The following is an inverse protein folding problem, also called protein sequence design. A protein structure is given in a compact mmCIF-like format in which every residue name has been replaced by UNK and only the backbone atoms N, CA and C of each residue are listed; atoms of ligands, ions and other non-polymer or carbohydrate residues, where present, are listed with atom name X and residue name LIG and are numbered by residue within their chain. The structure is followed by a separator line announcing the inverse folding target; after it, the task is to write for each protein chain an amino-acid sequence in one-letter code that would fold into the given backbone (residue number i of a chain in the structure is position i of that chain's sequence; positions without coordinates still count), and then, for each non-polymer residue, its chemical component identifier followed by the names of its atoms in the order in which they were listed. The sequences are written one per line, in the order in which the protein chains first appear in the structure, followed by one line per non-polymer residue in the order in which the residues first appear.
data_IF_746573290301
#
_entry.id   IF_746573290301
#
_cell.length_a   1.000
_cell.length_b   1.000
_cell.length_c   1.000
_cell.angle_alpha   90.00
_cell.angle_beta   90.00
_cell.angle_gamma   90.00
#
_symmetry.space_group_name_H-M   'P 1'
#
loop_
_entity.id
_entity.type
_entity.pdbx_description
1 polymer ?
#
# COMPACT_ATOMS: atom_id res chain seq x y z
N UNK A 1 5.43 -28.51 52.20
CA UNK A 1 4.71 -29.66 51.17
C UNK A 1 4.09 -28.80 50.30
N UNK A 2 3.84 -28.20 49.48
CA UNK A 2 3.38 -27.33 48.65
C UNK A 2 3.53 -28.00 47.19
N UNK A 3 2.77 -28.26 46.42
CA UNK A 3 2.76 -29.14 45.07
C UNK A 3 3.01 -27.72 44.20
N UNK A 4 4.00 -27.77 43.39
CA UNK A 4 4.50 -27.00 42.17
C UNK A 4 3.90 -27.59 41.10
N UNK A 5 2.83 -26.98 40.36
CA UNK A 5 2.30 -27.05 39.15
C UNK A 5 1.90 -25.99 38.42
N UNK A 6 2.90 -24.83 38.01
CA UNK A 6 2.88 -23.93 36.96
C UNK A 6 2.89 -24.44 35.70
N UNK A 7 2.02 -25.57 34.98
CA UNK A 7 2.42 -25.90 33.60
C UNK A 7 2.66 -24.02 33.09
N UNK A 8 3.48 -23.95 32.73
CA UNK A 8 3.66 -22.78 31.56
C UNK A 8 3.92 -23.53 30.35
N UNK A 9 3.58 -22.75 29.05
CA UNK A 9 4.22 -23.05 27.59
C UNK A 9 3.20 -24.52 27.10
N UNK A 10 2.07 -23.85 26.55
CA UNK A 10 2.59 -24.76 24.82
C UNK A 10 2.48 -23.53 24.24
N UNK A 11 3.30 -23.34 23.26
CA UNK A 11 3.48 -22.57 22.28
C UNK A 11 2.34 -23.53 21.54
N UNK A 12 2.29 -22.70 19.92
CA UNK A 12 0.77 -23.19 19.45
C UNK A 12 1.27 -23.99 18.01
N UNK A 13 0.43 -25.38 18.16
CA UNK A 13 1.24 -26.68 17.34
C UNK A 13 1.34 -25.96 15.62
N UNK A 14 1.83 -26.37 14.92
CA UNK A 14 2.74 -26.46 13.89
C UNK A 14 1.85 -26.42 12.68
N UNK A 15 0.14 -26.62 13.03
CA UNK A 15 -0.56 -27.25 11.58
C UNK A 15 -1.99 -25.87 11.63
N UNK A 16 -1.75 -24.65 11.73
CA UNK A 16 -2.08 -23.38 11.29
C UNK A 16 -1.02 -22.36 10.71
N UNK A 17 -0.54 -23.07 9.86
CA UNK A 17 -0.02 -22.30 9.06
C UNK A 17 -0.89 -21.22 8.05
N UNK A 18 -0.84 -20.29 8.19
CA UNK A 18 -1.86 -18.83 7.79
C UNK A 18 0.03 -18.97 6.88
N UNK A 19 0.01 -18.88 5.60
CA UNK A 19 1.40 -18.55 5.02
C UNK A 19 1.35 -17.41 5.73
N UNK A 20 2.92 -17.17 6.23
CA UNK A 20 3.63 -16.07 6.00
C UNK A 20 3.84 -14.98 5.62
N UNK A 21 3.29 -13.60 5.54
CA UNK A 21 3.45 -12.67 4.29
C UNK A 21 4.88 -11.87 4.07
N UNK A 22 5.78 -12.20 5.18
CA UNK A 22 7.11 -12.00 4.85
C UNK A 22 7.64 -13.23 4.00
N UNK A 23 8.51 -12.43 3.40
CA UNK A 23 9.21 -13.45 2.35
C UNK A 23 9.92 -14.70 3.14
N UNK A 24 10.24 -15.44 2.79
CA UNK A 24 10.63 -16.90 3.29
C UNK A 24 12.03 -16.52 4.10
N UNK A 25 12.95 -15.35 2.55
CA UNK A 25 14.25 -15.42 3.62
C UNK A 25 14.57 -14.29 4.46
N UNK A 26 13.51 -13.94 4.75
CA UNK A 26 12.69 -13.21 6.37
C UNK A 26 13.11 -13.47 7.28
N UNK A 27 11.72 -14.71 6.79
CA UNK A 27 11.73 -15.66 8.81
C UNK A 27 12.74 -16.49 8.80
N UNK A 28 13.81 -16.77 7.72
CA UNK A 28 14.71 -17.93 7.79
C UNK A 28 15.77 -16.68 8.44
N UNK A 29 16.13 -15.97 8.08
CA UNK A 29 16.79 -14.49 8.71
C UNK A 29 16.62 -14.46 10.71
N UNK A 30 14.94 -14.53 10.73
CA UNK A 30 14.51 -13.94 12.06
C UNK A 30 14.76 -15.25 12.85
N UNK A 31 14.66 -16.43 12.17
CA UNK A 31 14.51 -17.94 12.87
C UNK A 31 16.15 -18.24 13.47
N UNK A 32 16.92 -17.79 12.38
CA UNK A 32 18.24 -17.89 12.58
C UNK A 32 18.65 -16.97 13.99
N UNK A 33 18.60 -15.99 13.86
CA UNK A 33 18.95 -14.48 15.24
C UNK A 33 18.27 -15.05 16.45
N UNK A 34 17.17 -15.82 16.69
CA UNK A 34 16.25 -16.24 17.48
C UNK A 34 16.87 -17.46 17.92
N UNK A 35 17.58 -18.42 16.98
CA UNK A 35 18.16 -19.40 17.65
C UNK A 35 19.63 -18.86 18.44
N UNK A 36 20.55 -18.02 18.23
CA UNK A 36 21.24 -17.60 18.77
C UNK A 36 21.19 -17.32 20.04
N UNK A 37 19.90 -16.72 19.98
CA UNK A 37 19.74 -16.14 21.72
C UNK A 37 19.71 -17.76 22.50
N UNK A 38 18.74 -18.47 21.85
CA UNK A 38 18.35 -19.74 22.76
C UNK A 38 19.70 -20.69 22.70
N UNK A 39 21.01 -20.22 21.69
CA UNK A 39 22.04 -21.01 22.13
C UNK A 39 22.97 -20.69 23.21
N UNK A 40 22.78 -19.60 23.41
CA UNK A 40 23.52 -18.64 23.85
C UNK A 40 23.17 -18.85 26.02
N UNK A 41 21.73 -18.83 25.96
CA UNK A 41 21.01 -19.00 26.86
C UNK A 41 21.42 -20.95 27.42
N UNK A 42 21.25 -21.68 26.42
CA UNK A 42 21.64 -22.94 27.07
C UNK A 42 22.78 -23.45 27.51
N UNK A 43 23.87 -22.38 27.03
CA UNK A 43 24.62 -22.88 27.21
C UNK A 43 25.60 -21.86 28.26
N UNK A 44 24.76 -20.43 28.70
CA UNK A 44 24.82 -19.94 30.18
C UNK A 44 25.46 -18.93 29.76
N UNK A 45 25.93 -18.45 28.65
CA UNK A 45 26.52 -17.51 27.93
C UNK A 45 25.43 -16.09 28.38
N UNK A 46 26.09 -15.41 28.98
CA UNK A 46 25.47 -14.05 29.19
C UNK A 46 25.59 -12.87 28.82
N UNK A 47 26.80 -13.13 28.35
CA UNK A 47 27.52 -12.00 27.40
C UNK A 47 26.89 -12.17 25.58
N UNK A 48 26.74 -13.49 25.60
CA UNK A 48 26.49 -14.01 24.48
C UNK A 48 24.84 -13.98 23.83
N UNK A 49 23.79 -13.52 25.11
CA UNK A 49 22.61 -13.44 24.85
C UNK A 49 22.22 -12.32 25.16
N UNK A 50 23.14 -11.04 25.57
CA UNK A 50 22.85 -9.96 25.18
C UNK A 50 23.23 -9.76 23.92
N UNK A 51 25.06 -10.07 22.92
CA UNK A 51 25.08 -9.80 22.18
C UNK A 51 24.38 -10.20 20.54
N UNK A 52 23.36 -11.27 20.97
CA UNK A 52 22.62 -11.90 20.49
C UNK A 52 21.04 -11.60 20.33
N UNK A 53 20.95 -10.99 21.17
CA UNK A 53 19.30 -9.98 21.93
C UNK A 53 20.04 -8.47 20.78
N UNK A 54 20.88 -8.02 20.49
CA UNK A 54 21.09 -6.58 19.79
C UNK A 54 20.78 -7.33 18.52
N UNK A 55 21.39 -8.54 17.96
CA UNK A 55 21.08 -9.31 16.77
C UNK A 55 19.77 -9.24 16.07
N UNK A 56 19.06 -9.84 17.16
CA UNK A 56 17.64 -9.98 16.77
C UNK A 56 16.85 -8.49 16.46
N UNK A 57 17.15 -8.04 17.46
CA UNK A 57 16.54 -6.03 17.20
C UNK A 57 17.03 -5.74 15.92
N UNK A 58 18.67 -5.97 15.70
CA UNK A 58 18.99 -5.19 14.31
C UNK A 58 18.13 -6.07 12.60
N UNK A 59 18.37 -7.34 13.21
CA UNK A 59 17.28 -8.76 11.88
C UNK A 59 16.18 -7.83 11.58
N UNK A 60 15.44 -8.14 12.58
CA UNK A 60 13.83 -7.35 12.37
C UNK A 60 13.64 -6.26 12.18
N UNK A 61 14.47 -5.09 12.22
CA UNK A 61 15.02 -3.69 11.80
C UNK A 61 15.04 -3.86 10.56
N UNK A 62 16.27 -4.64 10.30
CA UNK A 62 16.99 -4.41 8.73
C UNK A 62 15.44 -5.70 7.71
N UNK A 63 14.94 -6.51 8.28
CA UNK A 63 13.55 -6.97 7.94
C UNK A 63 12.29 -6.47 7.05
N UNK A 64 12.00 -5.47 8.64
CA UNK A 64 10.90 -4.77 8.44
C UNK A 64 11.05 -3.52 7.25
N UNK A 65 12.32 -2.95 7.16
CA UNK A 65 12.51 -1.73 6.28
C UNK A 65 12.94 -2.88 4.41
N UNK A 66 13.65 -3.79 4.82
CA UNK A 66 13.83 -4.43 3.23
C UNK A 66 12.59 -4.88 2.65
N UNK A 67 11.35 -5.15 3.54
CA UNK A 67 10.51 -5.84 3.20
C UNK A 67 9.16 -5.03 2.31
N UNK A 68 9.35 -3.51 3.27
CA UNK A 68 8.69 -2.13 3.21
C UNK A 68 9.93 -1.16 1.83
N UNK A 69 10.83 -1.87 1.52
CA UNK A 69 11.78 -1.15 0.21
C UNK A 69 12.25 0.27 0.58
N UNK A 70 12.71 0.07 1.48
CA UNK A 70 13.01 1.21 2.90
C UNK A 70 14.77 1.26 2.14
N UNK A 71 15.68 1.88 2.34
CA UNK A 71 16.79 1.69 2.30
C UNK A 71 17.77 1.66 3.50
N UNK A 72 19.07 1.65 3.97
CA UNK A 72 19.56 2.20 5.45
C UNK A 72 20.92 1.47 5.13
N UNK A 73 21.60 2.64 5.78
CA UNK A 73 23.58 2.21 5.62
C UNK A 73 24.13 1.17 6.30
N UNK A 74 25.22 0.78 5.73
CA UNK A 74 25.61 -0.74 6.25
C UNK A 74 26.21 -0.16 8.40
N UNK A 75 26.55 0.54 8.80
CA UNK A 75 26.65 1.22 9.69
C UNK A 75 25.87 1.61 10.89
N UNK A 76 24.57 1.83 10.39
CA UNK A 76 23.47 2.09 10.89
C UNK A 76 23.08 1.42 12.31
N UNK A 77 23.06 2.84 13.33
CA UNK A 77 23.18 1.92 14.89
C UNK A 77 21.85 1.22 14.87
N UNK A 78 22.11 0.64 15.91
CA UNK A 78 20.59 -0.27 16.27
C UNK A 78 19.04 0.61 16.52
N UNK A 79 19.82 1.83 17.42
CA UNK A 79 18.79 2.65 17.62
C UNK A 79 18.22 3.24 16.56
N UNK A 80 18.29 3.55 15.82
CA UNK A 80 18.12 4.52 14.44
C UNK A 80 17.64 3.26 13.36
N UNK A 81 18.15 2.07 13.21
CA UNK A 81 17.02 0.98 12.84
C UNK A 81 15.61 0.99 13.01
N UNK A 82 15.64 1.23 14.55
CA UNK A 82 14.39 0.73 14.88
C UNK A 82 13.54 1.94 14.71
N UNK A 83 14.24 3.39 14.98
CA UNK A 83 13.56 4.37 14.49
C UNK A 83 13.14 4.55 13.28
N UNK A 84 13.58 4.19 12.21
CA UNK A 84 13.81 3.80 10.70
C UNK A 84 12.67 3.46 10.30
N UNK A 85 12.40 1.83 10.89
CA UNK A 85 11.84 0.84 10.64
C UNK A 85 9.78 0.72 11.18
N UNK A 86 10.02 1.87 12.53
CA UNK A 86 8.54 2.44 13.06
C UNK A 86 8.25 3.40 12.13
N UNK A 87 9.22 4.20 11.42
CA UNK A 87 8.41 5.28 11.28
C UNK A 87 7.87 4.84 9.87
N UNK A 88 8.78 3.89 8.94
CA UNK A 88 8.49 3.37 7.59
C UNK A 88 6.72 2.73 7.62
N UNK A 89 6.49 1.20 9.19
CA UNK A 89 5.49 1.06 9.77
C UNK A 89 4.18 2.43 9.57
N UNK A 90 4.85 3.28 9.86
CA UNK A 90 3.64 4.49 10.32
C UNK A 90 3.06 4.61 11.32
N UNK A 91 4.06 4.52 12.66
CA UNK A 91 3.92 3.75 13.83
C UNK A 91 3.20 5.52 14.92
N UNK A 92 3.40 6.29 13.95
CA UNK A 92 2.66 8.15 14.33
C UNK A 92 1.25 8.04 13.02
N UNK A 93 -0.04 7.68 13.74
CA UNK A 93 -0.60 9.32 13.77
C UNK A 93 -1.59 9.28 14.56
N UNK A 94 -2.21 8.60 14.95
CA UNK A 94 -3.96 8.08 15.40
C UNK A 94 -3.53 8.67 17.50
N UNK A 95 -2.52 8.02 17.68
CA UNK A 95 -2.39 8.02 19.07
C UNK A 95 -1.26 8.19 20.11
N UNK A 96 -1.30 9.89 20.13
CA UNK A 96 0.36 9.53 21.28
C UNK A 96 0.76 8.69 22.42
N UNK A 97 0.17 7.63 22.77
CA UNK A 97 0.74 7.17 23.70
C UNK A 97 1.31 5.72 23.27
N UNK A 98 0.73 5.72 22.19
CA UNK A 98 1.29 4.14 21.73
C UNK A 98 2.96 4.94 20.63
N UNK A 99 2.56 5.72 19.88
CA UNK A 99 4.07 6.44 19.63
C UNK A 99 4.93 6.80 20.97
N UNK A 100 4.53 7.22 22.04
CA UNK A 100 5.54 7.22 23.01
C UNK A 100 6.36 6.23 23.53
N UNK A 101 5.33 4.98 23.84
CA UNK A 101 5.85 3.93 23.69
C UNK A 101 6.95 3.12 23.00
N UNK A 102 6.24 3.23 21.69
CA UNK A 102 7.39 2.98 20.44
C UNK A 102 9.22 4.14 20.59
N UNK A 103 8.43 4.87 20.92
CA UNK A 103 9.82 5.80 20.88
C UNK A 103 10.72 5.14 22.32
N UNK A 104 10.17 4.51 23.35
CA UNK A 104 10.65 4.34 24.59
C UNK A 104 10.94 2.84 24.19
N UNK A 105 10.80 2.49 23.27
CA UNK A 105 10.97 0.73 22.83
C UNK A 105 12.20 0.91 21.78
N UNK A 106 12.13 1.52 21.50
CA UNK A 106 13.44 2.22 20.38
C UNK A 106 14.66 2.64 21.24
N UNK A 107 14.42 3.39 22.07
CA UNK A 107 15.30 3.65 22.88
C UNK A 107 15.96 2.66 23.88
N UNK A 108 14.80 1.63 24.16
CA UNK A 108 15.25 0.64 24.89
C UNK A 108 16.29 -0.48 23.79
N UNK A 109 16.46 -0.60 22.66
CA UNK A 109 16.64 -0.96 21.37
C UNK A 109 18.26 -0.37 21.23
N UNK A 110 18.65 0.96 21.23
CA UNK A 110 19.66 1.40 21.88
C UNK A 110 20.45 1.35 23.26
N UNK A 111 19.87 1.29 24.47
CA UNK A 111 20.69 0.63 25.50
C UNK A 111 21.10 -0.67 25.85
N UNK A 112 20.11 -1.31 24.62
CA UNK A 112 20.75 -3.01 24.76
C UNK A 112 21.99 -3.30 23.65
N UNK A 113 21.88 -2.02 22.64
CA UNK A 113 23.22 -1.85 22.23
C UNK A 113 24.06 -1.54 23.16
N UNK A 114 24.46 -0.41 23.56
CA UNK A 114 24.87 0.08 24.33
C UNK A 114 25.56 -0.98 25.57
N UNK A 115 24.93 -1.62 25.86
CA UNK A 115 24.87 -2.77 26.71
C UNK A 115 25.92 -3.92 26.48
N UNK A 116 25.44 -4.21 25.19
CA UNK A 116 26.58 -5.17 24.47
C UNK A 116 27.45 -4.41 24.26
N UNK A 117 27.84 -3.13 24.01
CA UNK A 117 28.97 -2.57 24.05
C UNK A 117 30.03 -2.40 24.99
N UNK A 118 29.48 -2.13 26.44
CA UNK A 118 29.63 -2.13 27.28
C UNK A 118 29.66 -3.52 28.43
N UNK A 119 29.33 -4.88 28.22
CA UNK A 119 29.37 -5.92 28.41
C UNK A 119 28.79 -7.10 28.37
N UNK A 120 28.69 -6.92 26.77
CA UNK A 120 28.09 -8.20 25.94
C UNK A 120 29.77 -8.65 25.17
N UNK A 121 29.06 -9.24 23.98
CA UNK A 121 30.31 -9.87 22.90
C UNK A 121 30.72 -8.79 21.90
N UNK A 122 31.84 -8.25 21.56
CA UNK A 122 31.33 -7.44 20.39
C UNK A 122 33.32 -6.83 19.86
N UNK A 123 33.75 -6.25 21.66
CA UNK A 123 35.07 -5.58 21.79
C UNK A 123 35.80 -6.09 22.85
N UNK A 124 36.51 -7.06 22.90
CA UNK A 124 37.21 -7.63 23.91
C UNK A 124 37.66 -6.90 25.01
N UNK A 125 37.22 -7.32 26.20
CA UNK A 125 37.33 -6.83 27.38
C UNK A 125 38.82 -6.64 28.08
N UNK A 126 39.72 -5.80 29.27
CA UNK A 126 40.58 -5.92 29.80
C UNK A 126 40.26 -6.30 31.40
N UNK A 127 38.59 -6.90 31.72
CA UNK A 127 38.05 -6.99 32.58
C UNK A 127 36.93 -7.65 32.25
N UNK A 128 36.12 -8.70 33.14
CA UNK A 128 35.42 -9.36 33.04
C UNK A 128 33.89 -8.60 33.31
N UNK A 129 33.01 -8.97 32.49
CA UNK A 129 31.63 -7.96 32.31
C UNK A 129 31.50 -8.17 34.33
N UNK A 130 30.54 -7.51 34.66
CA UNK A 130 29.13 -7.57 35.75
C UNK A 130 28.04 -8.22 35.80
N UNK A 131 27.64 -8.67 34.56
CA UNK A 131 26.39 -9.07 34.01
C UNK A 131 26.18 -9.88 34.57
N UNK A 132 24.72 -9.92 35.36
CA UNK A 132 23.89 -11.06 35.43
C UNK A 132 22.98 -11.72 35.21
N UNK A 133 22.21 -12.63 35.49
CA UNK A 133 21.39 -13.53 34.80
C UNK A 133 20.06 -12.73 34.38
N UNK A 134 20.01 -12.08 35.74
CA UNK A 134 18.85 -10.98 34.93
C UNK A 134 18.85 -10.19 34.30
N UNK A 135 20.06 -9.24 33.93
CA UNK A 135 20.35 -8.02 33.02
C UNK A 135 20.04 -8.90 31.78
N UNK A 136 20.96 -10.40 31.53
CA UNK A 136 20.93 -10.91 30.11
C UNK A 136 19.45 -11.28 30.03
N UNK A 137 18.76 -12.05 31.08
CA UNK A 137 17.06 -11.86 30.53
C UNK A 137 16.37 -10.64 30.51
N UNK A 138 16.31 -9.82 31.02
CA UNK A 138 15.71 -8.39 30.84
C UNK A 138 15.98 -7.89 29.55
N UNK A 139 17.10 -7.59 29.08
CA UNK A 139 17.93 -7.40 27.93
C UNK A 139 16.85 -8.42 26.60
N UNK A 140 17.18 -9.29 26.98
CA UNK A 140 16.36 -10.76 25.99
C UNK A 140 14.94 -10.21 26.05
N UNK A 141 14.17 -10.12 26.90
CA UNK A 141 12.90 -9.65 27.32
C UNK A 141 12.46 -8.76 26.35
N UNK A 142 13.18 -7.46 26.34
CA UNK A 142 13.30 -6.27 25.46
C UNK A 142 13.15 -6.16 24.45
N UNK A 143 13.77 -6.84 23.79
CA UNK A 143 14.17 -7.31 22.72
C UNK A 143 13.34 -8.02 21.83
N UNK A 144 12.85 -9.03 22.78
CA UNK A 144 11.65 -10.04 21.96
C UNK A 144 10.16 -8.84 22.12
N UNK A 145 10.12 -8.70 23.01
CA UNK A 145 8.86 -7.70 22.88
C UNK A 145 8.42 -6.50 22.13
N UNK A 146 9.80 -5.93 21.54
CA UNK A 146 10.01 -5.11 20.15
C UNK A 146 9.82 -5.69 19.51
N UNK A 147 10.94 -7.12 19.50
CA UNK A 147 10.40 -7.69 17.84
C UNK A 147 9.30 -8.46 17.53
N UNK A 148 8.50 -8.81 18.43
CA UNK A 148 7.19 -9.39 18.28
C UNK A 148 6.00 -7.73 17.76
N UNK A 149 6.25 -6.75 18.61
CA UNK A 149 5.32 -5.80 18.07
C UNK A 149 5.73 -5.31 16.69
N UNK A 150 6.96 -5.51 16.25
CA UNK A 150 7.41 -4.77 14.82
C UNK A 150 6.75 -5.47 13.91
N UNK A 151 7.08 -7.39 13.77
CA UNK A 151 6.55 -8.19 13.19
C UNK A 151 4.95 -8.08 13.09
N UNK A 152 4.46 -8.19 14.04
CA UNK A 152 2.94 -7.92 13.98
C UNK A 152 2.37 -6.57 12.99
N UNK A 153 2.69 -5.79 13.10
CA UNK A 153 2.69 -4.30 12.49
C UNK A 153 3.34 -4.59 10.87
N UNK A 154 4.40 -4.94 10.82
CA UNK A 154 4.99 -5.85 9.22
C UNK A 154 3.80 -6.53 8.67
N UNK A 155 3.46 -7.33 9.42
CA UNK A 155 2.49 -8.33 8.85
C UNK A 155 1.33 -7.78 7.99
N UNK A 156 0.64 -7.34 9.15
CA UNK A 156 -0.50 -6.10 9.07
C UNK A 156 -0.42 -5.39 7.94
N UNK A 157 1.13 -4.84 8.19
CA UNK A 157 0.97 -3.93 6.64
C UNK A 157 1.13 -4.54 5.49
N UNK A 158 2.01 -5.96 5.31
CA UNK A 158 1.88 -6.36 4.25
C UNK A 158 0.78 -7.21 3.76
N UNK A 159 0.06 -7.62 4.70
CA UNK A 159 -1.46 -8.43 4.44
C UNK A 159 -2.25 -6.90 3.91
N UNK A 160 -1.89 -6.22 4.38
CA UNK A 160 -2.84 -4.90 4.23
C UNK A 160 -2.45 -4.63 2.03
N UNK A 161 -1.31 -4.49 2.05
CA UNK A 161 -0.98 -3.81 0.72
C UNK A 161 -0.87 -5.41 -0.43
N UNK A 162 -0.73 -6.66 0.41
CA UNK A 162 -1.24 -7.56 -0.96
C UNK A 162 -2.52 -7.73 -1.35
N UNK A 163 -3.34 -7.74 -0.33
CA UNK A 163 -4.80 -8.03 -0.55
C UNK A 163 -5.18 -6.93 -1.57
N UNK A 164 -4.27 -5.83 -2.30
CA UNK A 164 -4.76 -4.77 -2.87
C UNK A 164 -3.82 -5.11 -4.74
N UNK A 165 -2.98 -5.84 -4.42
CA UNK A 165 -2.27 -5.97 -5.40
C UNK A 165 -2.72 -7.43 -5.68
N UNK A 166 -3.58 -8.46 -5.26
CA UNK A 166 -4.18 -9.41 -5.61
C UNK A 166 -5.29 -8.96 -6.13
N UNK A 167 -6.66 -8.16 -5.60
CA UNK A 167 -7.60 -7.41 -6.44
C UNK A 167 -7.15 -6.90 -7.37
N UNK A 168 -5.83 -5.88 -7.50
CA UNK A 168 -5.63 -5.49 -9.39
C UNK A 168 -5.57 -6.82 -10.10
N UNK A 169 -4.43 -7.34 -9.72
CA UNK A 169 -5.28 -8.55 -10.37
C UNK A 169 -6.02 -9.40 -11.20
N UNK A 170 -6.45 -9.98 -10.32
CA UNK A 170 -8.30 -10.23 -10.28
C UNK A 170 -9.11 -9.17 -10.94
N UNK A 171 -9.33 -8.14 -10.62
CA UNK A 171 -10.26 -7.22 -11.85
C UNK A 171 -9.75 -6.94 -12.91
N UNK A 172 -8.45 -7.06 -13.44
CA UNK A 172 -7.93 -6.87 -14.60
C UNK A 172 -8.00 -7.66 -15.08
N UNK A 173 -7.67 -9.53 -14.48
CA UNK A 173 -7.12 -10.49 -14.76
C UNK A 173 -8.86 -11.32 -15.80
N UNK A 174 -8.79 -12.51 -15.33
CA UNK A 174 -9.88 -13.10 -15.49
C UNK A 174 -10.76 -13.49 -14.89
N UNK A 175 -10.72 -13.35 -13.82
CA UNK A 175 -11.58 -13.77 -12.37
C UNK A 175 -13.75 -13.05 -13.15
N UNK A 176 -14.30 -14.03 -12.57
CA UNK A 176 -15.29 -13.93 -13.38
C UNK A 176 -16.15 -13.04 -12.15
N UNK A 177 -17.18 -11.78 -12.03
CA UNK A 177 -17.60 -11.65 -11.50
C UNK A 177 -19.31 -11.60 -11.68
N UNK A 178 -20.05 -11.57 -10.74
CA UNK A 178 -21.78 -11.69 -10.95
C UNK A 178 -22.33 -10.46 -10.29
N UNK A 179 -23.38 -10.01 -10.76
CA UNK A 179 -24.03 -8.64 -10.24
C UNK A 179 -23.88 -8.45 -8.86
N UNK A 180 -23.57 -7.19 -8.37
CA UNK A 180 -23.28 -7.17 -6.82
C UNK A 180 -22.05 -7.66 -6.47
N UNK A 181 -20.86 -8.68 -7.01
CA UNK A 181 -19.76 -9.13 -6.04
C UNK A 181 -18.61 -8.18 -6.50
N UNK A 182 -18.56 -7.32 -7.87
CA UNK A 182 -17.17 -6.67 -7.77
C UNK A 182 -17.69 -5.45 -7.16
N UNK A 183 -18.77 -4.80 -6.59
CA UNK A 183 -19.17 -3.80 -5.66
C UNK A 183 -18.66 -4.51 -4.19
N UNK A 184 -19.23 -6.16 -3.58
CA UNK A 184 -18.72 -6.68 -2.48
C UNK A 184 -17.40 -6.92 -2.06
N UNK A 185 -16.65 -6.85 -3.62
CA UNK A 185 -15.23 -7.14 -3.24
C UNK A 185 -14.38 -5.90 -3.11
N UNK A 186 -14.64 -5.02 -3.53
CA UNK A 186 -13.97 -3.80 -3.27
C UNK A 186 -14.30 -3.08 -1.55
N UNK A 187 -15.69 -3.26 -1.32
CA UNK A 187 -16.11 -3.16 -0.04
C UNK A 187 -14.82 -4.26 0.83
N UNK A 188 -15.19 -5.61 0.70
CA UNK A 188 -14.12 -6.57 1.62
C UNK A 188 -12.97 -6.26 1.45
N UNK A 189 -12.08 -5.41 0.42
CA UNK A 189 -10.48 -5.16 0.66
C UNK A 189 -10.05 -3.85 0.94
N UNK A 190 -11.54 -3.13 2.03
CA UNK A 190 -11.72 -1.72 2.16
C UNK A 190 -10.42 -1.15 1.54
N UNK A 191 -11.30 -0.73 0.04
CA UNK A 191 -10.73 0.29 -1.03
C UNK A 191 -10.48 1.91 -0.07
N UNK A 192 -11.48 2.40 0.42
CA UNK A 192 -11.06 3.37 1.33
C UNK A 192 -9.79 3.72 2.12
N UNK A 193 -9.45 2.52 2.83
CA UNK A 193 -8.06 2.24 3.74
C UNK A 193 -6.23 1.91 2.64
N UNK A 194 -6.88 1.81 1.31
CA UNK A 194 -6.12 1.42 0.20
C UNK A 194 -5.08 2.92 0.11
N UNK A 195 -3.97 2.73 0.14
CA UNK A 195 -2.99 4.29 -0.33
C UNK A 195 -3.67 4.52 -1.82
N UNK A 196 -3.01 6.25 -2.19
CA UNK A 196 -4.02 6.77 -2.59
C UNK A 196 -3.55 6.01 -4.16
N UNK A 197 -2.15 6.25 -4.11
CA UNK A 197 -1.89 5.45 -5.63
C UNK A 197 -2.36 4.02 -6.10
N UNK A 198 -2.54 2.94 -4.92
CA UNK A 198 -3.21 2.47 -5.12
C UNK A 198 -4.61 1.81 -5.71
N UNK A 199 -5.46 3.07 -5.00
CA UNK A 199 -6.66 3.47 -4.93
C UNK A 199 -7.23 3.89 -6.37
N UNK A 200 -6.45 4.71 -7.11
CA UNK A 200 -6.12 4.90 -8.65
C UNK A 200 -6.01 3.61 -9.65
N UNK A 201 -4.73 2.72 -9.31
CA UNK A 201 -4.56 1.97 -10.01
C UNK A 201 -5.96 0.94 -10.24
N UNK A 202 -6.38 0.66 -9.24
CA UNK A 202 -7.74 -0.37 -9.02
C UNK A 202 -9.51 0.43 -9.73
N UNK A 203 -9.48 1.75 -9.37
CA UNK A 203 -10.26 2.58 -10.38
C UNK A 203 -10.26 2.53 -11.74
N UNK A 204 -8.96 2.53 -12.38
CA UNK A 204 -7.93 1.83 -13.69
C UNK A 204 -8.53 0.88 -14.18
N UNK A 205 -8.22 -0.53 -13.21
CA UNK A 205 -8.99 -1.83 -13.31
C UNK A 205 -9.87 -1.99 -13.73
N UNK A 206 -11.21 -0.88 -13.01
CA UNK A 206 -12.14 -1.62 -12.81
C UNK A 206 -13.07 -1.08 -14.59
N UNK A 207 -12.36 -0.01 -14.82
CA UNK A 207 -13.10 0.85 -15.74
C UNK A 207 -11.92 0.05 -17.18
N UNK A 208 -11.13 -0.30 -17.20
CA UNK A 208 -10.50 -1.02 -18.04
C UNK A 208 -11.05 -2.49 -18.06
N UNK A 209 -11.57 -3.17 -17.38
CA UNK A 209 -12.63 -4.95 -17.13
C UNK A 209 -13.57 -3.89 -18.09
N UNK A 210 -14.72 -2.97 -17.95
CA UNK A 210 -15.38 -3.09 -18.60
C UNK A 210 -15.13 -2.87 -19.85
N UNK A 211 -14.07 -1.59 -20.49
CA UNK A 211 -13.43 -0.91 -21.57
C UNK A 211 -13.13 -1.90 -22.47
N UNK A 212 -12.06 -3.50 -21.92
CA UNK A 212 -11.42 -4.24 -22.93
C UNK A 212 -12.22 -5.48 -22.75
N UNK A 213 -12.72 -5.82 -21.96
CA UNK A 213 -13.28 -7.15 -21.83
C UNK A 213 -15.10 -7.19 -22.36
N UNK A 214 -15.54 -6.26 -22.61
CA UNK A 214 -17.52 -5.96 -22.64
C UNK A 214 -18.14 -6.63 -21.17
N UNK A 215 -17.47 -6.66 -19.89
CA UNK A 215 -17.74 -7.54 -18.85
C UNK A 215 -18.89 -6.41 -18.33
N UNK A 216 -20.24 -6.80 -18.55
CA UNK A 216 -21.25 -5.71 -18.44
C UNK A 216 -20.88 -5.56 -16.10
N UNK A 217 -20.68 -6.15 -16.33
CA UNK A 217 -20.38 -5.98 -14.30
C UNK A 217 -19.80 -4.69 -13.51
N UNK A 218 -18.68 -4.29 -13.90
CA UNK A 218 -18.08 -3.12 -13.65
C UNK A 218 -19.05 -1.95 -14.05
N UNK A 219 -20.13 -1.73 -15.09
CA UNK A 219 -20.76 -0.87 -15.32
C UNK A 219 -22.09 -1.03 -14.42
N UNK A 220 -22.56 -2.02 -14.06
CA UNK A 220 -23.69 -2.08 -12.91
C UNK A 220 -23.18 -1.71 -11.98
N UNK A 221 -22.39 -2.84 -11.44
CA UNK A 221 -21.99 -2.61 -9.95
C UNK A 221 -21.32 -1.24 -9.45
N UNK A 222 -20.44 -0.34 -10.29
CA UNK A 222 -19.32 0.61 -9.72
C UNK A 222 -20.09 2.22 -10.28
N UNK A 223 -20.00 1.97 -12.33
CA UNK A 223 -19.51 2.93 -12.98
C UNK A 223 -20.92 3.71 -12.67
N UNK A 224 -22.45 2.83 -13.17
CA UNK A 224 -23.37 3.62 -13.52
C UNK A 224 -24.06 4.20 -11.74
N UNK A 225 -23.72 3.06 -10.76
CA UNK A 225 -23.97 3.55 -9.30
C UNK A 225 -23.70 5.04 -8.83
N UNK A 226 -21.83 4.74 -9.20
CA UNK A 226 -21.58 6.55 -9.05
C UNK A 226 -21.81 7.49 -9.71
N UNK A 227 -21.70 7.42 -10.87
CA UNK A 227 -22.57 8.28 -11.68
C UNK A 227 -23.80 9.05 -11.26
N UNK A 228 -24.44 8.36 -11.21
CA UNK A 228 -25.87 8.29 -10.69
C UNK A 228 -25.75 9.32 -8.95
N UNK A 229 -25.22 8.46 -8.76
CA UNK A 229 -24.75 8.76 -7.01
C UNK A 229 -25.43 8.29 -6.25
N UNK A 230 -25.82 6.77 -6.42
CA UNK A 230 -26.15 5.80 -5.26
C UNK A 230 -25.03 5.37 -4.67
N UNK A 231 -23.93 5.26 -5.02
CA UNK A 231 -22.61 4.90 -4.49
C UNK A 231 -21.58 5.89 -4.56
N UNK A 232 -20.84 6.02 -3.30
CA UNK A 232 -19.65 6.65 -3.35
C UNK A 232 -18.73 6.13 -3.14
N UNK A 233 -17.26 6.32 -3.66
CA UNK A 233 -15.64 6.05 -3.76
C UNK A 233 -14.99 6.65 -3.31
N UNK A 234 -13.51 6.17 -3.03
CA UNK A 234 -12.59 7.22 -2.59
C UNK A 234 -12.00 8.41 -4.32
N UNK A 235 -11.48 9.22 -3.46
CA UNK A 235 -11.71 10.25 -4.67
C UNK A 235 -10.29 9.58 -5.53
N UNK A 236 -9.27 8.68 -5.32
CA UNK A 236 -8.13 8.58 -5.97
C UNK A 236 -8.70 7.38 -6.92
N UNK A 237 -9.55 6.82 -6.70
CA UNK A 237 -10.56 5.38 -7.10
C UNK A 237 -11.57 6.33 -8.25
N UNK A 238 -12.10 7.43 -7.86
CA UNK A 238 -13.08 8.02 -8.86
C UNK A 238 -11.84 8.30 -10.17
N UNK A 239 -10.66 8.79 -10.02
CA UNK A 239 -10.04 9.65 -10.54
C UNK A 239 -9.07 8.59 -11.91
N UNK A 240 -8.95 7.38 -11.20
CA UNK A 240 -8.32 6.28 -12.01
C UNK A 240 -9.89 5.52 -13.00
N UNK A 241 -10.83 5.79 -12.68
CA UNK A 241 -11.90 5.21 -13.59
C UNK A 241 -12.50 6.16 -14.36
N UNK A 242 -12.47 7.36 -14.45
CA UNK A 242 -12.67 8.60 -15.66
C UNK A 242 -11.61 8.03 -16.02
N UNK A 243 -10.28 8.18 -15.98
CA UNK A 243 -9.28 7.73 -17.01
C UNK A 243 -9.45 6.68 -17.48
N UNK A 244 -9.77 5.14 -17.00
CA UNK A 244 -9.64 3.98 -17.75
C UNK A 244 -11.26 4.53 -18.50
N UNK A 245 -11.79 5.18 -18.46
CA UNK A 245 -13.40 5.18 -19.36
C UNK A 245 -12.94 5.85 -20.83
N UNK A 246 -11.60 6.92 -20.69
CA UNK A 246 -11.23 7.75 -22.01
C UNK A 246 -10.33 7.26 -22.42
N UNK A 247 -9.53 6.40 -21.58
CA UNK A 247 -7.94 6.16 -22.06
C UNK A 247 -7.87 4.55 -22.27
N UNK A 248 -7.46 3.69 -23.25
CA UNK A 248 -7.52 2.48 -23.25
C UNK A 248 -6.38 1.88 -22.35
N UNK A 249 -5.66 0.97 -22.76
CA UNK A 249 -4.62 -0.10 -21.51
C UNK A 249 -3.59 0.45 -22.26
N UNK A 250 -3.44 1.05 -23.26
CA UNK A 250 -2.18 1.97 -23.90
C UNK A 250 -2.40 3.09 -24.05
N UNK A 251 -2.95 3.54 -22.97
CA UNK A 251 -2.87 4.93 -22.95
C UNK A 251 -3.72 5.60 -24.12
N UNK A 252 -3.89 5.52 -25.29
CA UNK A 252 -4.97 5.52 -26.45
C UNK A 252 -5.96 5.87 -26.25
N UNK A 253 -6.66 7.44 -26.65
CA UNK A 253 -8.44 7.84 -26.40
C UNK A 253 -8.95 6.87 -27.25
N UNK A 254 -10.32 6.70 -26.32
CA UNK A 254 -11.61 5.59 -26.98
C UNK A 254 -12.73 6.76 -27.14
N UNK A 255 -13.33 6.22 -27.78
CA UNK A 255 -14.52 6.79 -28.17
C UNK A 255 -16.00 6.82 -27.75
N UNK A 256 -16.06 6.10 -26.80
CA UNK A 256 -17.42 5.32 -26.58
C UNK A 256 -18.29 6.82 -25.98
N UNK A 257 -19.61 7.56 -26.59
CA UNK A 257 -19.97 8.13 -25.90
C UNK A 257 -20.76 8.08 -24.77
N UNK A 258 -20.88 7.20 -24.44
CA UNK A 258 -21.75 6.87 -23.55
C UNK A 258 -20.46 6.51 -21.91
N UNK A 259 -19.60 6.03 -22.44
CA UNK A 259 -18.28 6.02 -21.08
C UNK A 259 -17.90 7.35 -20.90
N UNK A 260 -17.45 8.35 -22.27
CA UNK A 260 -17.31 9.65 -22.09
C UNK A 260 -18.33 10.29 -21.05
N UNK A 261 -19.96 10.50 -21.08
CA UNK A 261 -20.76 10.58 -20.58
C UNK A 261 -20.62 10.45 -19.30
N UNK A 262 -20.83 9.47 -18.48
CA UNK A 262 -20.35 8.52 -17.41
C UNK A 262 -19.22 9.19 -16.55
N UNK A 263 -17.99 9.54 -17.43
CA UNK A 263 -16.60 9.99 -16.64
C UNK A 263 -17.27 11.24 -16.81
N UNK A 264 -17.87 11.69 -17.44
CA UNK A 264 -17.95 13.49 -16.92
C UNK A 264 -19.50 13.41 -15.81
N UNK A 265 -20.18 12.67 -15.67
CA UNK A 265 -21.36 12.54 -14.89
C UNK A 265 -20.46 12.61 -13.21
N UNK A 266 -19.33 11.43 -13.37
CA UNK A 266 -18.75 10.78 -12.52
C UNK A 266 -17.99 12.53 -11.71
N UNK A 267 -17.37 13.22 -12.58
CA UNK A 267 -16.07 13.96 -12.77
C UNK A 267 -17.12 15.36 -12.04
N UNK A 268 -18.35 15.46 -12.39
CA UNK A 268 -19.35 16.94 -11.88
C UNK A 268 -19.12 16.76 -10.59
N UNK A 269 -19.89 15.34 -10.05
CA UNK A 269 -19.88 14.82 -8.70
C UNK A 269 -18.79 15.56 -7.73
N UNK A 270 -18.24 15.16 -8.05
CA UNK A 270 -16.63 15.90 -6.99
C UNK A 270 -16.29 17.08 -7.15
N UNK A 271 -15.85 17.68 -5.71
CA UNK A 271 -15.70 18.67 -5.11
C UNK A 271 -14.53 19.53 -5.93
N UNK A 272 -15.41 21.10 -6.11
CA UNK A 272 -15.12 21.84 -7.17
C UNK A 272 -13.14 22.07 -7.53
N UNK A 273 -12.34 21.97 -6.60
CA UNK A 273 -10.72 21.94 -6.54
C UNK A 273 -10.51 20.63 -6.70
N UNK A 274 -11.37 19.33 -6.69
CA UNK A 274 -10.47 18.16 -7.08
C UNK A 274 -11.05 18.21 -8.23
N UNK A 275 -12.34 18.23 -9.12
CA UNK A 275 -12.72 18.18 -9.92
C UNK A 275 -11.92 18.75 -11.36
N UNK A 276 -11.33 20.14 -10.71
CA UNK A 276 -10.71 20.85 -11.50
C UNK A 276 -9.26 20.00 -11.75
N UNK A 277 -8.43 20.15 -10.50
CA UNK A 277 -7.03 19.25 -10.67
C UNK A 277 -7.49 17.66 -11.77
N UNK A 278 -8.40 16.94 -11.44
CA UNK A 278 -8.39 15.73 -12.57
C UNK A 278 -8.79 15.99 -13.55
N UNK A 279 -9.63 17.21 -14.19
CA UNK A 279 -9.99 17.50 -15.41
C UNK A 279 -8.53 17.58 -16.17
N UNK A 280 -7.72 18.75 -15.05
CA UNK A 280 -6.40 19.28 -15.88
C UNK A 280 -5.59 18.18 -15.76
N UNK A 281 -5.44 17.19 -15.35
CA UNK A 281 -4.86 15.76 -15.56
C UNK A 281 -5.08 14.66 -16.91
N UNK A 282 -6.57 14.78 -16.87
CA UNK A 282 -7.34 14.06 -17.97
C UNK A 282 -6.70 14.70 -18.78
N UNK A 283 -7.00 16.04 -19.52
CA UNK A 283 -6.51 16.60 -20.56
C UNK A 283 -5.33 16.66 -20.82
N UNK A 284 -4.32 16.85 -20.13
CA UNK A 284 -2.86 16.80 -19.92
C UNK A 284 -2.60 15.06 -20.47
N UNK A 285 -3.15 14.19 -19.97
CA UNK A 285 -2.96 12.52 -20.88
C UNK A 285 -4.04 12.30 -22.30
N UNK A 286 -4.96 12.99 -22.14
CA UNK A 286 -5.48 13.14 -23.57
C UNK A 286 -4.78 14.12 -24.93
N UNK A 287 -4.15 15.21 -24.70
CA UNK A 287 -3.16 15.56 -25.51
C UNK A 287 -2.22 15.15 -25.76
N UNK A 288 -1.25 13.98 -25.31
CA UNK A 288 -0.18 13.52 -25.36
C UNK A 288 -0.47 11.83 -26.05
N UNK A 289 -1.96 11.64 -25.87
CA UNK A 289 -2.47 10.17 -26.37
C UNK A 289 -2.87 10.09 -27.97
N UNK A 290 -2.55 9.30 -28.47
CA UNK A 290 -3.07 8.98 -29.66
C UNK A 290 -4.39 8.11 -30.05
N UNK A 291 -5.38 8.00 -31.35
CA UNK A 291 -6.15 7.31 -30.86
C UNK A 291 -6.38 6.14 -30.84
N UNK A 292 -7.13 5.33 -30.24
CA UNK A 292 -7.18 3.55 -30.21
C UNK A 292 -7.75 3.14 -31.68
N UNK A 293 -7.67 1.88 -31.71
CA UNK A 293 -7.94 1.26 -33.19
C UNK A 293 -9.34 1.80 -33.07
N UNK A 294 -10.00 0.96 -31.95
CA UNK A 294 -11.37 1.69 -31.91
C UNK A 294 -11.99 2.74 -31.83
N UNK A 295 -11.17 3.78 -32.54
CA UNK A 295 -11.37 5.39 -32.58
C UNK A 295 -12.76 5.40 -33.64
N UNK A 296 -13.77 5.95 -33.61
CA UNK A 296 -14.93 6.31 -34.41
C UNK A 296 -15.47 7.50 -34.25
N UNK A 297 -14.62 7.96 -35.62
CA UNK A 297 -14.52 9.42 -35.80
C UNK A 297 -15.71 10.15 -36.14
N UNK A 298 -16.86 9.39 -36.33
CA UNK A 298 -18.41 10.09 -36.60
C UNK A 298 -19.12 10.17 -35.42
N UNK A 299 -18.46 9.28 -34.23
CA UNK A 299 -18.75 9.56 -32.96
C UNK A 299 -18.23 10.91 -32.27
N UNK A 300 -16.99 10.79 -32.52
CA UNK A 300 -16.40 11.89 -31.98
C UNK A 300 -16.91 13.61 -31.84
N UNK A 301 -17.20 14.00 -33.23
CA UNK A 301 -17.71 15.14 -32.95
C UNK A 301 -19.17 15.44 -32.28
N UNK A 302 -19.30 14.32 -32.16
CA UNK A 302 -21.10 14.27 -30.68
C UNK A 302 -20.11 14.19 -29.64
N UNK A 303 -18.88 13.82 -29.11
CA UNK A 303 -18.59 14.12 -28.14
C UNK A 303 -17.60 15.02 -27.63
N UNK A 304 -17.06 15.85 -28.68
CA UNK A 304 -16.12 17.47 -28.54
C UNK A 304 -17.44 18.34 -28.17
N UNK A 305 -18.73 17.74 -29.28
CA UNK A 305 -19.54 18.83 -29.19
C UNK A 305 -20.02 18.94 -27.22
N UNK A 306 -20.23 17.53 -27.08
CA UNK A 306 -20.72 17.59 -25.48
C UNK A 306 -19.44 17.94 -24.33
N UNK A 307 -18.75 17.82 -24.45
CA UNK A 307 -17.07 18.25 -24.07
C UNK A 307 -17.42 20.16 -23.89
N UNK A 308 -17.91 20.33 -25.57
CA UNK A 308 -18.19 22.06 -25.64
C UNK A 308 -19.16 22.52 -24.83
N UNK A 309 -19.75 22.00 -24.72
CA UNK A 309 -21.34 22.23 -24.13
C UNK A 309 -21.21 22.30 -22.34
N UNK A 310 -20.91 21.21 -21.90
CA UNK A 310 -19.91 21.39 -20.81
C UNK A 310 -19.25 22.64 -20.52
N UNK A 311 -17.61 22.69 -21.09
CA UNK A 311 -16.93 23.80 -21.26
C UNK A 311 -18.07 25.24 -20.72
N UNK A 312 -18.90 25.34 -21.63
CA UNK A 312 -19.80 26.94 -22.04
C UNK A 312 -20.48 26.88 -20.46
N UNK A 313 -21.22 25.55 -20.06
CA UNK A 313 -21.64 25.79 -18.94
C UNK A 313 -20.96 26.09 -17.08
N UNK A 314 -19.86 25.75 -17.43
CA UNK A 314 -18.58 26.11 -16.61
C UNK A 314 -17.59 26.99 -16.93
N UNK A 315 -17.81 28.21 -17.93
CA UNK A 315 -16.95 28.93 -18.30
C UNK A 315 -16.17 29.80 -17.73
N UNK A 316 -17.29 30.04 -16.22
CA UNK A 316 -16.68 31.23 -15.42
C UNK A 316 -15.45 30.29 -14.32
N UNK A 317 -15.45 29.01 -14.48
CA UNK A 317 -14.60 28.36 -13.66
C UNK A 317 -13.60 27.56 -14.49
N UNK A 318 -12.73 27.07 -13.41
CA UNK A 318 -11.07 26.56 -13.94
C UNK A 318 -11.43 25.44 -15.11
N UNK A 319 -12.70 24.35 -14.43
CA UNK A 319 -12.89 23.05 -15.19
C UNK A 319 -13.51 23.36 -16.51
N UNK A 320 -13.52 24.71 -17.11
CA UNK A 320 -14.09 24.99 -18.34
C UNK A 320 -13.13 25.14 -19.63
N UNK A 321 -11.86 24.98 -18.87
CA UNK A 321 -9.93 25.36 -19.67
C UNK A 321 -9.91 24.36 -19.96
N UNK A 322 -9.98 22.74 -19.12
CA UNK A 322 -9.62 21.65 -19.45
C UNK A 322 -10.35 21.09 -19.98
N UNK A 323 -12.11 21.04 -19.93
CA UNK A 323 -13.22 20.27 -21.05
C UNK A 323 -13.08 21.19 -22.64
N UNK A 324 -12.82 22.10 -22.36
CA UNK A 324 -12.04 22.73 -23.89
C UNK A 324 -10.76 22.53 -24.59
N UNK A 325 -9.89 22.03 -23.90
CA UNK A 325 -9.02 21.13 -24.05
C UNK A 325 -9.35 20.37 -24.87
N UNK A 326 -9.86 19.50 -24.31
CA UNK A 326 -10.27 17.82 -24.10
C UNK A 326 -10.95 17.57 -25.85
N UNK A 327 -11.73 18.87 -25.49
CA UNK A 327 -12.68 18.75 -26.84
C UNK A 327 -11.78 19.24 -28.19
N UNK A 328 -10.89 19.89 -28.16
CA UNK A 328 -10.38 20.44 -29.66
C UNK A 328 -9.34 19.61 -29.74
N UNK A 329 -8.54 18.74 -28.43
CA UNK A 329 -7.73 17.78 -28.94
C UNK A 329 -8.24 16.52 -29.99
N UNK A 330 -9.78 16.31 -29.35
CA UNK A 330 -11.11 15.20 -30.18
C UNK A 330 -10.80 15.73 -31.44
N UNK A 331 -11.40 16.86 -31.68
CA UNK A 331 -11.84 17.00 -32.83
C UNK A 331 -10.23 17.10 -34.00
N UNK A 332 -9.04 17.65 -33.29
CA UNK A 332 -7.93 17.24 -34.04
C UNK A 332 -8.14 15.81 -34.58
N UNK A 333 -7.50 14.99 -33.44
CA UNK A 333 -7.94 13.95 -33.56
C UNK A 333 -8.73 12.97 -34.30
N UNK A 334 -10.32 13.73 -34.74
CA UNK A 334 -11.24 13.23 -35.84
C UNK A 334 -10.69 13.97 -37.35
N UNK A 335 -10.11 15.17 -37.28
CA UNK A 335 -9.35 15.94 -38.63
C UNK A 335 -8.59 15.17 -39.08
N UNK A 336 -7.40 14.72 -38.14
CA UNK A 336 -6.01 14.07 -39.03
C UNK A 336 -6.12 12.41 -39.68
N UNK A 337 -7.79 11.64 -39.30
CA UNK A 337 -7.77 10.82 -39.96
C UNK A 337 -8.95 10.56 -41.39
N UNK A 338 -8.61 11.66 -41.13
CA UNK A 338 -9.40 11.79 -43.00
C UNK A 338 -8.51 12.06 -43.95
N UNK A 339 -8.06 10.76 -44.75
CA UNK A 339 -7.56 11.04 -46.34
C UNK A 339 -8.14 11.35 -47.25
N UNK A 340 -8.88 12.37 -47.49
CA UNK A 340 -8.89 12.53 -48.48
C UNK A 340 -9.26 11.86 -49.74
#
# INVERSE_FOLDING_TARGET
MIDSDASADALPSSSDVEESVLPKTAHDAITSATARIDRAEAAGDLEGTIGSSKDLVETVAKVVLDVLGQSYGSDTPVQKLAWMSMKALGIAEERPALHRLGGSMATAAGAIGELRNSDGTGHGRSAPSTINGRHAEFARAAASAWCTWMLGLAEEKLADTSRFNTALVEIGGERVFRRGALKAYLDEIQLDTAPREVQRKLGLAVARRWTVNSTFMPRLDVIDPLAEGAEDFPLAFQEGLIEGLLLDKDGRVRTDVEDVRKAIEIAMRMRARVRQTTLAQLADHVDEAAPAPSFDHDAQTSIAALFRELAAENRARDPGHALSRIAARLETLAADSDPG
#
